data_IF_009109551349
#
_entry.id   IF_009109551349
#
_cell.length_a   1.000
_cell.length_b   1.000
_cell.length_c   1.000
_cell.angle_alpha   90.00
_cell.angle_beta   90.00
_cell.angle_gamma   90.00
#
_symmetry.space_group_name_H-M   'P 1'
#
loop_
_entity.id
_entity.type
_entity.pdbx_description
1 polymer ?
#
# COMPACT_ATOMS: atom_id res chain seq x y z
N UNK A 1 -18.06 50.64 -9.04
CA UNK A 1 -17.34 50.10 -9.67
C UNK A 1 -16.14 48.82 -9.21
N UNK A 2 -16.36 47.83 -9.53
CA UNK A 2 -15.19 46.55 -9.33
C UNK A 2 -13.81 47.15 -9.67
N UNK A 3 -13.11 48.57 -9.52
CA UNK A 3 -11.56 49.03 -10.52
C UNK A 3 -10.70 48.40 -9.44
N UNK A 4 -11.11 47.81 -8.04
CA UNK A 4 -10.34 47.26 -7.42
C UNK A 4 -9.62 45.70 -7.77
N UNK A 5 -10.45 45.13 -8.44
CA UNK A 5 -10.18 43.66 -9.13
C UNK A 5 -9.07 43.70 -9.88
N UNK A 6 -8.71 44.93 -10.61
CA UNK A 6 -7.67 45.08 -11.39
C UNK A 6 -6.65 45.86 -10.59
N UNK A 7 -6.21 45.66 -9.39
CA UNK A 7 -5.12 45.49 -8.50
C UNK A 7 -4.33 44.56 -8.89
N UNK A 8 -2.97 44.63 -8.55
CA UNK A 8 -1.54 43.17 -8.65
C UNK A 8 -2.21 42.37 -7.84
N UNK A 9 -2.69 42.48 -6.47
CA UNK A 9 -3.45 41.65 -5.97
C UNK A 9 -4.17 40.67 -5.97
N UNK A 10 -5.40 41.52 -6.35
CA UNK A 10 -6.44 41.01 -6.84
C UNK A 10 -6.71 39.97 -8.05
N UNK A 11 -5.47 40.94 -8.94
CA UNK A 11 -5.63 40.35 -10.33
C UNK A 11 -4.67 38.66 -10.05
N UNK A 12 -3.32 38.76 -9.31
CA UNK A 12 -2.91 37.56 -9.00
C UNK A 12 -3.46 36.25 -8.23
N UNK A 13 -4.28 36.75 -7.02
CA UNK A 13 -5.51 36.21 -6.33
C UNK A 13 -6.63 35.30 -7.53
N UNK A 14 -6.86 35.74 -8.38
CA UNK A 14 -7.66 35.28 -9.43
C UNK A 14 -7.45 34.55 -10.59
N UNK A 15 -6.20 34.63 -10.65
CA UNK A 15 -5.33 33.77 -11.54
C UNK A 15 -4.83 32.43 -10.91
N UNK A 16 -4.95 32.97 -9.56
CA UNK A 16 -4.15 31.47 -8.90
C UNK A 16 -5.78 30.76 -8.60
N UNK A 17 -7.00 31.34 -8.31
CA UNK A 17 -8.05 30.65 -7.99
C UNK A 17 -8.36 30.02 -9.63
N UNK A 18 -8.40 30.30 -11.04
CA UNK A 18 -8.24 29.88 -12.06
C UNK A 18 -7.22 29.04 -12.85
N UNK A 19 -6.13 28.95 -11.53
CA UNK A 19 -5.17 28.15 -12.01
C UNK A 19 -5.55 26.96 -11.04
N UNK A 20 -6.14 27.08 -9.62
CA UNK A 20 -5.88 26.13 -8.70
C UNK A 20 -7.15 25.19 -9.05
N UNK A 21 -8.25 25.66 -9.40
CA UNK A 21 -9.74 24.84 -10.09
C UNK A 21 -9.50 23.94 -10.99
N UNK A 22 -8.81 23.76 -11.68
CA UNK A 22 -8.69 23.05 -12.67
C UNK A 22 -7.51 21.75 -12.54
N UNK A 23 -6.80 22.22 -11.74
CA UNK A 23 -5.88 21.24 -11.06
C UNK A 23 -6.06 20.51 -10.11
N UNK A 24 -7.67 20.96 -9.10
CA UNK A 24 -7.85 20.19 -8.37
C UNK A 24 -8.76 19.46 -9.00
N UNK A 25 -9.51 19.78 -9.91
CA UNK A 25 -10.65 18.98 -10.73
C UNK A 25 -9.67 17.65 -11.22
N UNK A 26 -8.15 18.27 -12.02
CA UNK A 26 -7.66 17.00 -12.24
C UNK A 26 -7.10 15.90 -11.26
N UNK A 27 -6.80 16.44 -10.19
CA UNK A 27 -6.14 15.19 -9.03
C UNK A 27 -7.73 14.42 -8.89
N UNK A 28 -8.74 15.12 -8.70
CA UNK A 28 -9.87 14.68 -8.25
C UNK A 28 -10.31 13.20 -9.53
N UNK A 29 -10.36 13.57 -10.66
CA UNK A 29 -10.08 12.16 -11.45
C UNK A 29 -9.41 11.28 -11.64
N UNK A 30 -8.00 11.85 -11.19
CA UNK A 30 -6.35 11.02 -11.15
C UNK A 30 -6.89 10.22 -9.73
N UNK A 31 -7.37 10.42 -8.82
CA UNK A 31 -8.11 9.62 -7.59
C UNK A 31 -8.90 8.76 -8.01
N UNK A 32 -10.20 9.12 -9.09
CA UNK A 32 -11.18 8.36 -9.27
C UNK A 32 -10.72 6.99 -10.44
N UNK A 33 -9.71 7.48 -11.54
CA UNK A 33 -8.60 6.50 -12.14
C UNK A 33 -7.91 5.72 -11.39
N UNK A 34 -7.54 5.97 -10.29
CA UNK A 34 -6.56 4.85 -9.30
C UNK A 34 -7.36 4.10 -7.99
N UNK A 35 -8.69 4.72 -8.08
CA UNK A 35 -9.45 3.74 -7.35
C UNK A 35 -10.87 2.55 -8.63
N UNK A 36 -10.54 3.22 -9.23
CA UNK A 36 -11.34 2.66 -10.58
C UNK A 36 -10.42 1.11 -10.83
N UNK A 37 -9.10 1.15 -11.15
CA UNK A 37 -8.28 0.65 -11.28
C UNK A 37 -7.69 -0.40 -10.37
N UNK A 38 -7.86 0.06 -9.37
CA UNK A 38 -8.08 -1.00 -7.75
C UNK A 38 -9.20 -1.98 -7.95
N UNK A 39 -10.45 -1.07 -8.15
CA UNK A 39 -11.48 -2.07 -8.19
C UNK A 39 -11.38 -3.32 -9.25
N UNK A 40 -11.29 -2.81 -10.14
CA UNK A 40 -10.99 -4.18 -11.88
C UNK A 40 -10.07 -4.57 -11.65
N UNK A 41 -9.05 -4.16 -10.96
CA UNK A 41 -8.11 -5.49 -10.34
C UNK A 41 -8.48 -6.19 -9.20
N UNK A 42 -9.04 -5.95 -8.18
CA UNK A 42 -10.22 -6.90 -7.06
C UNK A 42 -11.01 -7.82 -7.52
N UNK A 43 -11.75 -6.76 -8.63
CA UNK A 43 -13.06 -7.39 -9.37
C UNK A 43 -12.23 -9.23 -9.74
N UNK A 44 -11.28 -8.82 -10.91
CA UNK A 44 -11.10 -10.21 -11.44
C UNK A 44 -9.93 -10.95 -10.38
N UNK A 45 -9.36 -10.78 -9.21
CA UNK A 45 -8.88 -11.54 -8.35
C UNK A 45 -10.40 -12.53 -7.90
N UNK A 46 -11.14 -11.89 -7.14
CA UNK A 46 -12.64 -12.43 -6.78
C UNK A 46 -13.04 -13.07 -7.73
N UNK A 47 -13.35 -12.84 -8.67
CA UNK A 47 -14.03 -13.71 -10.01
C UNK A 47 -13.00 -14.93 -10.50
N UNK A 48 -12.14 -14.72 -10.53
CA UNK A 48 -11.30 -15.90 -10.56
C UNK A 48 -10.24 -16.81 -9.46
N UNK A 49 -11.04 -16.66 -8.29
CA UNK A 49 -10.91 -17.35 -6.80
C UNK A 49 -12.17 -18.18 -7.13
N UNK A 50 -13.46 -17.08 -7.26
CA UNK A 50 -14.65 -17.93 -7.41
C UNK A 50 -14.97 -18.84 -8.89
N UNK A 51 -14.42 -18.47 -9.51
CA UNK A 51 -14.22 -19.95 -10.66
C UNK A 51 -13.96 -21.09 -10.25
N UNK A 52 -14.89 -22.09 -11.05
CA UNK A 52 -14.42 -23.67 -11.25
C UNK A 52 -12.85 -23.88 -10.78
N UNK A 53 -12.53 -24.79 -10.26
CA UNK A 53 -11.06 -25.20 -10.28
C UNK A 53 -10.75 -26.32 -11.55
N UNK A 54 -10.08 -25.97 -11.89
CA UNK A 54 -9.77 -26.65 -13.93
C UNK A 54 -8.64 -27.54 -13.55
N UNK A 55 -8.16 -28.55 -14.71
CA UNK A 55 -6.96 -28.89 -14.97
C UNK A 55 -5.83 -28.12 -15.48
N UNK A 56 -4.18 -27.99 -14.58
CA UNK A 56 -3.52 -27.10 -14.94
C UNK A 56 -3.52 -26.88 -16.18
N UNK A 57 -3.27 -28.00 -16.77
CA UNK A 57 -3.27 -28.26 -18.55
C UNK A 57 -4.31 -27.43 -19.32
N UNK A 58 -5.42 -27.16 -19.06
CA UNK A 58 -5.92 -26.15 -19.68
C UNK A 58 -5.93 -24.99 -19.69
N UNK A 59 -5.30 -23.78 -18.83
CA UNK A 59 -4.56 -23.03 -18.87
C UNK A 59 -3.11 -22.66 -19.37
N UNK A 60 -2.34 -23.58 -19.08
CA UNK A 60 -1.14 -23.33 -19.32
C UNK A 60 -0.82 -25.13 -20.44
N UNK A 61 0.40 -24.91 -20.92
CA UNK A 61 1.18 -25.87 -21.64
C UNK A 61 2.85 -25.66 -21.66
N UNK A 62 3.37 -26.30 -22.25
CA UNK A 62 5.27 -26.24 -22.01
C UNK A 62 5.52 -24.85 -22.88
N UNK A 63 4.83 -24.99 -23.90
CA UNK A 63 4.87 -23.99 -25.11
C UNK A 63 4.30 -22.24 -24.75
N UNK A 64 3.34 -22.73 -24.27
CA UNK A 64 1.87 -21.75 -23.81
C UNK A 64 2.49 -21.44 -22.71
N UNK A 65 2.13 -19.51 -22.00
CA UNK A 65 2.16 -19.16 -20.12
C UNK A 65 0.69 -19.25 -20.09
N UNK A 66 0.45 -19.25 -18.76
CA UNK A 66 -0.75 -18.78 -18.34
C UNK A 66 -1.10 -17.31 -18.98
N UNK A 67 -2.39 -16.71 -19.29
CA UNK A 67 -2.84 -15.58 -19.62
C UNK A 67 -2.91 -14.89 -18.49
N UNK A 68 -2.82 -13.31 -18.42
CA UNK A 68 -2.68 -12.17 -17.52
C UNK A 68 -4.21 -12.30 -16.59
N UNK A 69 -5.18 -12.74 -17.31
CA UNK A 69 -6.65 -12.82 -17.07
C UNK A 69 -6.97 -14.09 -16.06
N UNK A 70 -6.34 -15.30 -16.68
CA UNK A 70 -6.72 -16.59 -15.61
C UNK A 70 -5.27 -16.57 -14.70
N UNK A 71 -4.53 -15.39 -13.92
CA UNK A 71 -3.65 -15.25 -12.78
C UNK A 71 -5.01 -15.74 -11.59
N UNK A 72 -4.46 -16.15 -10.56
CA UNK A 72 -5.07 -16.87 -9.62
C UNK A 72 -6.09 -17.59 -9.69
N UNK A 73 -6.60 -17.96 -10.87
CA UNK A 73 -7.39 -19.12 -11.34
C UNK A 73 -7.00 -20.27 -10.42
N UNK A 74 -8.31 -21.10 -9.82
CA UNK A 74 -8.00 -22.02 -9.03
C UNK A 74 -7.53 -23.31 -10.01
N UNK A 75 -7.03 -23.84 -10.11
CA UNK A 75 -6.29 -25.27 -10.88
C UNK A 75 -6.23 -26.74 -10.22
N UNK A 76 -5.97 -27.70 -10.56
CA UNK A 76 -5.44 -28.71 -10.07
C UNK A 76 -4.53 -29.49 -11.00
N UNK A 77 -3.39 -30.20 -10.38
CA UNK A 77 -2.45 -30.87 -11.09
C UNK A 77 -2.29 -32.43 -10.51
N UNK A 78 -2.19 -33.58 -11.05
CA UNK A 78 -1.75 -34.51 -10.20
C UNK A 78 -0.68 -35.22 -10.99
N UNK A 79 0.32 -35.78 -9.87
CA UNK A 79 1.75 -36.64 -10.63
C UNK A 79 2.47 -36.80 -9.37
N UNK A 80 3.48 -37.35 -8.81
CA UNK A 80 4.42 -37.45 -7.98
C UNK A 80 5.36 -36.42 -7.68
N UNK A 81 5.97 -35.53 -6.60
CA UNK A 81 6.48 -34.46 -6.28
C UNK A 81 8.15 -35.24 -6.40
N UNK A 82 8.82 -34.14 -7.31
CA UNK A 82 10.24 -34.05 -7.49
C UNK A 82 10.80 -33.65 -6.67
N UNK A 83 11.38 -34.19 -5.18
CA UNK A 83 12.43 -33.75 -4.65
C UNK A 83 13.98 -33.51 -5.00
N UNK A 84 14.21 -34.25 -5.92
CA UNK A 84 15.70 -34.34 -6.28
C UNK A 84 15.77 -32.71 -6.69
N UNK A 85 14.92 -32.60 -7.71
CA UNK A 85 14.97 -30.79 -8.43
C UNK A 85 13.79 -29.92 -7.49
N UNK A 86 14.14 -30.30 -6.06
CA UNK A 86 13.19 -28.95 -5.39
C UNK A 86 14.61 -27.75 -5.04
N UNK A 87 13.80 -26.30 -5.54
CA UNK A 87 14.66 -25.76 -5.06
C UNK A 87 13.84 -24.30 -4.12
N UNK A 88 14.58 -23.97 -3.55
CA UNK A 88 14.11 -22.60 -2.94
C UNK A 88 14.49 -21.35 -3.22
N UNK A 89 13.45 -20.37 -3.38
CA UNK A 89 13.11 -19.21 -3.54
C UNK A 89 13.12 -17.83 -2.48
N UNK A 90 14.84 -17.40 -3.10
CA UNK A 90 15.00 -16.13 -2.39
C UNK A 90 14.02 -14.81 -1.92
N UNK A 91 14.71 -14.17 -0.75
CA UNK A 91 14.33 -13.08 -0.72
C UNK A 91 12.59 -12.95 -0.67
N UNK A 92 11.99 -13.90 -0.10
CA UNK A 92 10.35 -14.11 -0.01
C UNK A 92 9.94 -13.46 1.72
N UNK A 93 9.13 -12.41 1.81
CA UNK A 93 9.00 -12.10 2.72
C UNK A 93 7.67 -12.94 3.53
N UNK A 94 7.80 -13.55 4.59
CA UNK A 94 6.44 -13.81 5.23
C UNK A 94 5.08 -13.15 4.99
N UNK A 95 3.92 -13.75 5.63
CA UNK A 95 2.62 -12.90 5.90
C UNK A 95 2.58 -12.24 7.03
N UNK A 96 3.45 -11.90 7.63
CA UNK A 96 4.02 -10.97 8.78
C UNK A 96 4.46 -9.77 8.33
N UNK A 97 4.73 -9.61 6.34
CA UNK A 97 5.50 -8.27 6.27
C UNK A 97 6.98 -8.06 6.94
N UNK A 98 7.51 -8.34 7.90
CA UNK A 98 8.68 -8.68 8.37
C UNK A 98 9.64 -9.51 8.77
N UNK A 99 9.41 -11.16 8.95
CA UNK A 99 9.84 -11.80 8.18
C UNK A 99 10.43 -12.43 7.18
N UNK A 100 11.92 -12.12 6.66
CA UNK A 100 12.54 -12.67 5.60
C UNK A 100 12.77 -13.95 5.40
N UNK A 101 12.59 -15.04 4.39
CA UNK A 101 12.17 -16.35 4.26
C UNK A 101 13.02 -16.63 2.66
N UNK A 102 11.84 -17.93 1.98
CA UNK A 102 11.97 -18.59 0.94
C UNK A 102 10.74 -19.57 0.78
N UNK A 103 10.45 -19.18 -0.56
CA UNK A 103 9.51 -19.97 -0.94
C UNK A 103 9.91 -21.45 -1.30
N UNK A 104 9.03 -22.56 -1.38
CA UNK A 104 9.30 -23.80 -1.45
C UNK A 104 9.13 -24.13 -2.53
N UNK A 105 9.65 -24.77 -3.93
CA UNK A 105 9.65 -24.73 -5.15
C UNK A 105 9.78 -26.32 -5.53
N UNK A 106 8.43 -27.04 -5.70
CA UNK A 106 9.11 -28.59 -5.81
C UNK A 106 8.27 -29.09 -7.60
N UNK A 107 8.61 -29.41 -8.43
CA UNK A 107 8.38 -30.21 -9.57
C UNK A 107 7.49 -31.31 -9.12
N UNK A 108 6.30 -31.07 -9.52
CA UNK A 108 5.50 -32.41 -9.30
C UNK A 108 5.32 -32.89 -10.75
N UNK A 109 5.59 -34.13 -10.95
CA UNK A 109 6.05 -34.90 -12.43
C UNK A 109 4.72 -35.42 -12.63
N UNK A 110 3.59 -35.26 -13.65
CA UNK A 110 2.48 -35.62 -13.67
C UNK A 110 2.72 -37.66 -14.79
N UNK A 111 1.56 -37.64 -15.23
CA UNK A 111 1.80 -38.98 -15.70
C UNK A 111 1.74 -39.39 -16.90
N UNK A 112 2.01 -38.07 -17.92
CA UNK A 112 2.54 -37.93 -18.95
C UNK A 112 4.07 -37.77 -18.72
N UNK A 113 5.06 -37.37 -18.25
CA UNK A 113 6.13 -37.19 -17.88
C UNK A 113 6.44 -35.66 -17.80
N UNK A 114 5.34 -34.59 -18.26
CA UNK A 114 5.54 -32.97 -18.06
C UNK A 114 5.56 -32.67 -16.09
N UNK A 115 6.11 -31.66 -16.26
CA UNK A 115 5.95 -31.53 -14.84
C UNK A 115 5.30 -30.20 -14.83
N UNK A 116 4.92 -29.51 -13.64
CA UNK A 116 4.55 -28.47 -12.68
C UNK A 116 5.10 -27.87 -11.81
N UNK A 117 5.19 -26.79 -11.76
CA UNK A 117 6.32 -25.96 -10.89
C UNK A 117 5.18 -25.96 -9.84
N UNK A 118 5.08 -26.12 -8.74
CA UNK A 118 4.63 -25.83 -7.22
C UNK A 118 4.77 -25.28 -6.36
N UNK A 119 4.70 -23.96 -6.07
CA UNK A 119 5.53 -23.36 -4.72
C UNK A 119 4.29 -23.94 -3.60
N UNK A 120 4.79 -24.62 -2.66
CA UNK A 120 4.37 -25.30 -1.53
C UNK A 120 4.26 -24.88 -0.59
N UNK A 121 4.78 -23.15 -0.44
CA UNK A 121 4.60 -21.94 0.48
C UNK A 121 5.66 -21.62 0.94
N UNK A 122 5.80 -20.99 2.23
CA UNK A 122 7.01 -20.16 2.85
C UNK A 122 8.19 -20.98 4.11
N UNK A 123 9.08 -20.95 4.18
CA UNK A 123 9.75 -20.93 5.54
C UNK A 123 10.72 -20.19 5.87
N UNK A 124 10.84 -20.31 6.96
CA UNK A 124 11.83 -18.89 7.35
C UNK A 124 13.37 -19.02 7.09
N UNK A 125 14.29 -17.83 6.55
CA UNK A 125 15.41 -18.36 6.44
C UNK A 125 16.11 -18.91 7.21
N UNK A 126 16.25 -18.93 8.33
CA UNK A 126 17.50 -19.32 9.57
C UNK A 126 18.52 -18.66 9.32
N UNK A 127 19.36 -18.82 9.91
CA UNK A 127 20.90 -18.60 10.47
C UNK A 127 21.59 -18.03 8.83
N UNK A 128 22.19 -19.04 8.37
CA UNK A 128 23.03 -19.41 7.63
C UNK A 128 22.77 -19.55 5.86
N UNK A 129 22.52 -17.99 5.34
CA UNK A 129 21.74 -18.02 3.96
C UNK A 129 22.75 -18.47 2.66
N UNK A 130 23.59 -19.01 3.56
CA UNK A 130 24.57 -19.70 2.01
C UNK A 130 24.12 -20.71 2.24
N UNK A 131 23.59 -22.30 2.89
CA UNK A 131 23.10 -23.13 2.31
C UNK A 131 22.01 -23.59 1.71
N UNK A 132 21.95 -24.37 1.92
CA UNK A 132 20.07 -24.93 1.54
C UNK A 132 19.47 -25.30 2.62
N UNK A 133 18.56 -24.64 3.40
CA UNK A 133 17.46 -24.22 4.42
C UNK A 133 17.15 -26.04 4.55
N UNK A 134 16.44 -26.09 5.93
CA UNK A 134 16.11 -27.24 6.10
C UNK A 134 14.22 -27.01 5.71
N UNK A 135 14.08 -27.73 4.33
CA UNK A 135 12.98 -27.72 4.06
C UNK A 135 11.69 -28.76 4.66
N UNK A 136 11.07 -28.85 4.82
CA UNK A 136 9.85 -29.68 4.87
C UNK A 136 8.96 -30.47 4.13
N UNK A 137 9.40 -31.90 4.06
CA UNK A 137 9.67 -32.87 3.45
C UNK A 137 8.19 -33.06 2.55
N UNK A 138 7.77 -33.19 1.07
CA UNK A 138 6.84 -33.22 0.15
C UNK A 138 6.27 -34.41 0.71
N UNK A 139 5.09 -34.39 0.44
CA UNK A 139 4.02 -35.82 0.31
C UNK A 139 4.54 -36.73 -0.19
N UNK A 140 4.61 -38.20 0.25
CA UNK A 140 5.42 -39.08 -0.55
C UNK A 140 3.89 -39.88 -1.78
N UNK A 141 4.38 -40.47 -2.87
CA UNK A 141 3.58 -41.08 -3.88
C UNK A 141 3.16 -40.21 -4.94
N UNK A 142 1.42 -40.63 -5.33
CA UNK A 142 0.72 -39.52 -6.02
C UNK A 142 -0.28 -38.75 -5.15
N UNK A 143 -0.04 -37.78 -5.59
CA UNK A 143 -0.82 -36.46 -5.11
C UNK A 143 -1.75 -35.68 -6.38
N UNK A 144 -2.62 -35.28 -5.86
CA UNK A 144 -3.29 -34.04 -6.51
C UNK A 144 -3.28 -32.81 -5.84
N UNK A 145 -2.55 -31.85 -5.99
CA UNK A 145 -2.56 -30.69 -5.47
C UNK A 145 -3.70 -29.66 -6.62
N UNK A 146 -4.09 -28.68 -5.64
CA UNK A 146 -4.86 -27.56 -5.95
C UNK A 146 -4.45 -26.13 -5.16
N UNK A 147 -4.49 -24.87 -6.02
CA UNK A 147 -3.44 -24.24 -6.12
C UNK A 147 -4.27 -22.73 -7.07
N UNK A 148 -3.48 -21.79 -7.00
CA UNK A 148 -3.87 -20.79 -7.95
C UNK A 148 -3.15 -20.57 -8.94
N UNK A 149 -3.19 -20.79 -10.00
CA UNK A 149 -2.53 -20.49 -11.43
C UNK A 149 -1.94 -19.00 -11.05
N UNK A 150 -0.42 -19.52 -11.52
CA UNK A 150 0.29 -17.69 -11.47
C UNK A 150 1.31 -17.51 -12.91
N UNK A 151 1.35 -17.23 -13.52
CA UNK A 151 2.29 -16.95 -14.43
C UNK A 151 3.83 -16.82 -14.04
N UNK A 152 4.84 -17.14 -14.84
CA UNK A 152 6.29 -16.85 -14.62
C UNK A 152 7.20 -15.25 -13.76
N UNK A 153 7.60 -15.03 -12.97
CA UNK A 153 8.38 -14.42 -12.30
C UNK A 153 9.41 -13.85 -13.07
N UNK A 154 9.43 -12.48 -13.45
CA UNK A 154 10.29 -11.39 -13.87
C UNK A 154 10.88 -10.11 -13.52
N UNK A 155 11.82 -9.45 -13.24
CA UNK A 155 11.99 -8.79 -12.44
C UNK A 155 11.53 -7.74 -12.66
N UNK A 156 10.46 -7.42 -14.03
CA UNK A 156 9.48 -6.03 -13.61
C UNK A 156 8.60 -6.37 -12.96
N UNK A 157 7.96 -7.41 -13.15
CA UNK A 157 6.70 -8.17 -12.52
C UNK A 157 6.75 -8.68 -11.30
N UNK A 158 7.84 -8.57 -10.64
CA UNK A 158 8.48 -8.64 -8.95
C UNK A 158 8.88 -8.10 -8.60
N UNK A 159 9.98 -7.23 -9.76
CA UNK A 159 10.86 -5.80 -8.66
C UNK A 159 12.31 -6.69 -8.04
N UNK A 160 11.98 -7.98 -7.85
CA UNK A 160 12.84 -8.77 -7.26
C UNK A 160 14.50 -8.99 -8.64
N UNK A 161 15.05 -8.48 -8.61
CA UNK A 161 16.49 -8.15 -9.26
C UNK A 161 17.18 -9.91 -9.56
N UNK A 162 17.21 -10.51 -10.52
CA UNK A 162 17.68 -12.05 -10.68
C UNK A 162 18.97 -11.48 -10.29
N UNK A 163 20.28 -12.56 -9.76
CA UNK A 163 20.99 -12.51 -9.44
C UNK A 163 21.94 -13.81 -9.93
N UNK A 164 23.29 -13.74 -10.34
CA UNK A 164 24.02 -15.11 -10.90
C UNK A 164 24.98 -15.48 -9.45
N UNK A 165 25.07 -16.48 -9.81
CA UNK A 165 26.07 -16.87 -8.51
C UNK A 165 25.70 -17.55 -6.86
N UNK A 166 24.27 -17.99 -6.74
CA UNK A 166 23.35 -18.41 -5.89
C UNK A 166 24.44 -19.97 -5.57
N UNK A 167 23.89 -20.15 -4.14
CA UNK A 167 24.49 -21.61 -3.83
C UNK A 167 23.31 -22.59 -4.19
N UNK A 168 24.08 -23.47 -4.44
CA UNK A 168 22.97 -24.81 -5.30
C UNK A 168 21.37 -24.78 -4.75
N UNK A 169 20.88 -24.98 -5.81
CA UNK A 169 19.22 -25.40 -5.47
C UNK A 169 18.70 -24.30 -5.50
N UNK A 170 19.45 -22.41 -5.00
CA UNK A 170 18.70 -21.70 -5.06
C UNK A 170 18.46 -20.55 -6.07
N UNK A 171 17.57 -20.53 -6.35
CA UNK A 171 17.22 -19.08 -7.51
C UNK A 171 16.69 -17.22 -7.06
N UNK A 172 16.66 -16.23 -7.83
CA UNK A 172 15.51 -15.10 -7.16
C UNK A 172 14.39 -15.43 -7.48
N UNK A 173 13.79 -16.39 -8.74
CA UNK A 173 13.05 -15.94 -9.23
C UNK A 173 12.17 -17.74 -10.00
N UNK A 174 10.92 -17.56 -9.81
CA UNK A 174 10.05 -18.19 -10.14
C UNK A 174 9.68 -18.39 -11.82
N UNK A 175 10.47 -19.32 -12.20
CA UNK A 175 10.83 -19.51 -13.73
C UNK A 175 10.86 -20.77 -14.47
N UNK A 176 9.36 -21.62 -14.66
CA UNK A 176 9.38 -22.74 -15.65
C UNK A 176 10.18 -22.96 -16.45
N UNK A 177 10.56 -21.68 -17.29
CA UNK A 177 11.70 -21.81 -18.22
C UNK A 177 13.65 -22.30 -17.93
N UNK A 178 13.16 -21.74 -17.31
CA UNK A 178 14.80 -22.21 -16.04
C UNK A 178 15.14 -23.47 -15.44
N UNK A 179 13.51 -23.92 -14.98
CA UNK A 179 13.78 -25.23 -14.51
C UNK A 179 13.73 -25.85 -15.65
N UNK A 180 13.15 -25.66 -16.46
CA UNK A 180 12.93 -26.80 -17.79
C UNK A 180 14.52 -27.43 -18.08
N UNK A 181 15.31 -26.11 -18.19
CA UNK A 181 16.43 -26.93 -18.67
C UNK A 181 17.49 -27.74 -17.35
N UNK A 182 17.18 -27.10 -16.54
CA UNK A 182 17.76 -28.03 -14.85
C UNK A 182 16.99 -28.98 -15.17
N UNK A 183 15.88 -29.29 -15.18
CA UNK A 183 14.80 -31.09 -14.97
C UNK A 183 15.08 -31.51 -15.96
N UNK A 184 15.78 -31.46 -17.17
CA UNK A 184 15.48 -32.38 -18.62
C UNK A 184 14.36 -32.61 -18.93
N UNK A 185 13.38 -32.25 -18.29
CA UNK A 185 11.60 -32.87 -18.84
C UNK A 185 10.77 -31.90 -19.15
N UNK A 186 10.04 -31.58 -19.98
CA UNK A 186 8.95 -30.52 -20.40
C UNK A 186 8.58 -30.22 -19.12
N UNK A 187 8.07 -28.90 -19.26
CA UNK A 187 7.77 -27.98 -17.88
C UNK A 187 6.70 -27.03 -18.50
N UNK A 188 5.13 -26.85 -17.74
CA UNK A 188 4.36 -26.14 -18.06
C UNK A 188 4.64 -24.78 -17.68
N UNK A 189 4.13 -24.05 -18.27
CA UNK A 189 4.45 -22.40 -17.95
C UNK A 189 3.85 -22.45 -16.86
N UNK A 190 4.49 -21.17 -16.25
CA UNK A 190 4.46 -20.37 -14.90
C UNK A 190 4.35 -21.96 -13.73
N UNK A 191 3.85 -21.73 -12.02
CA UNK A 191 3.65 -22.00 -11.89
C UNK A 191 2.00 -22.33 -10.56
N UNK A 192 1.95 -23.47 -10.09
CA UNK A 192 0.62 -23.46 -9.26
C UNK A 192 1.36 -22.97 -7.31
N UNK A 193 0.61 -21.67 -6.87
CA UNK A 193 1.04 -22.06 -5.19
C UNK A 193 -0.23 -22.41 -4.61
N UNK A 194 0.30 -23.52 -4.04
CA UNK A 194 -0.80 -24.47 -3.26
C UNK A 194 -1.30 -23.74 -2.27
N UNK A 195 -2.73 -24.17 -2.63
CA UNK A 195 -3.71 -23.95 -1.54
C UNK A 195 -4.09 -25.22 -0.85
N UNK A 196 -4.05 -26.36 -1.20
CA UNK A 196 -4.59 -27.64 -0.61
C UNK A 196 -3.90 -28.64 -1.80
N UNK A 197 -3.53 -29.66 -1.06
CA UNK A 197 -3.19 -30.98 -1.80
C UNK A 197 -3.77 -32.31 -0.56
N UNK A 198 -4.07 -33.80 -2.08
CA UNK A 198 -4.91 -34.73 -1.40
C UNK A 198 -3.94 -35.80 -1.72
N UNK A 199 -3.59 -36.95 -0.55
CA UNK A 199 -3.88 -36.91 0.63
C UNK A 199 -3.37 -35.90 1.33
N UNK A 200 -3.91 -35.87 2.43
CA UNK A 200 -3.54 -34.75 3.27
C UNK A 200 -1.80 -34.81 4.00
N UNK A 201 -0.96 -34.32 3.81
CA UNK A 201 0.41 -34.93 5.02
C UNK A 201 -0.26 -35.14 6.38
N UNK A 202 0.70 -35.65 6.20
CA UNK A 202 1.18 -36.00 8.54
C UNK A 202 1.60 -35.08 8.14
N UNK A 203 3.04 -34.48 8.26
CA UNK A 203 4.16 -34.19 8.47
C UNK A 203 3.84 -32.60 8.38
N UNK A 204 4.82 -32.17 9.01
CA UNK A 204 4.88 -30.43 9.16
C UNK A 204 4.76 -30.35 7.30
N UNK A 205 4.76 -29.30 7.15
CA UNK A 205 4.68 -28.42 5.63
C UNK A 205 4.93 -27.19 5.71
N UNK A 206 5.52 -26.20 4.72
CA UNK A 206 5.82 -25.32 4.41
C UNK A 206 4.15 -24.09 4.51
N UNK A 207 4.51 -23.10 5.48
CA UNK A 207 3.49 -21.79 5.71
C UNK A 207 2.68 -21.49 4.22
N UNK A 208 1.24 -21.93 4.11
CA UNK A 208 0.50 -21.71 2.48
C UNK A 208 0.63 -19.68 3.02
N UNK A 209 1.06 -19.92 1.64
CA UNK A 209 0.82 -18.31 0.99
C UNK A 209 -0.47 -18.01 1.18
N UNK A 210 -1.11 -16.69 1.92
CA UNK A 210 -2.41 -16.40 1.76
C UNK A 210 -3.07 -16.32 0.52
N UNK A 211 -4.84 -15.57 1.16
CA UNK A 211 -5.51 -14.96 0.07
C UNK A 211 -4.82 -13.81 -0.61
N UNK A 212 -5.08 -13.59 -2.45
CA UNK A 212 -4.64 -12.01 -2.75
C UNK A 212 -5.70 -11.16 -2.08
N UNK A 213 -4.92 -9.64 -1.27
CA UNK A 213 -5.97 -9.15 -0.95
C UNK A 213 -6.93 -8.46 -1.87
N UNK A 214 -8.23 -8.76 -2.08
CA UNK A 214 -9.05 -8.06 -3.40
C UNK A 214 -10.19 -7.54 -2.56
N UNK A 215 -10.10 -6.96 -1.31
CA UNK A 215 -11.13 -6.45 -0.10
C UNK A 215 -10.58 -5.59 -0.01
N UNK A 216 -9.28 -4.76 -0.07
CA UNK A 216 -9.26 -3.61 0.29
C UNK A 216 -9.22 -2.68 -1.15
N UNK A 217 -9.79 -1.88 -1.13
CA UNK A 217 -9.91 -0.45 -2.22
C UNK A 217 -8.92 0.89 -1.69
N UNK A 218 -9.07 0.98 -0.64
CA UNK A 218 -8.53 2.36 -0.04
C UNK A 218 -9.12 3.59 0.00
N UNK A 219 -8.95 4.82 0.43
CA UNK A 219 -9.18 6.11 0.74
C UNK A 219 -10.11 6.63 -0.86
N UNK A 220 -9.35 6.18 -2.07
CA UNK A 220 -9.07 6.97 -3.48
C UNK A 220 -10.50 7.65 -3.45
N UNK A 221 -11.34 6.91 -3.38
CA UNK A 221 -13.36 7.81 -4.32
C UNK A 221 -13.20 9.16 -3.11
N UNK A 222 -12.84 8.88 -1.75
CA UNK A 222 -13.10 9.76 -0.59
C UNK A 222 -11.60 11.28 -0.96
N UNK A 223 -10.82 10.43 -1.65
CA UNK A 223 -9.96 11.41 -2.07
C UNK A 223 -10.26 12.65 -2.92
N UNK A 224 -10.97 11.38 -4.11
CA UNK A 224 -11.61 12.34 -5.45
C UNK A 224 -12.51 13.25 -5.08
N UNK A 225 -13.55 12.47 -4.24
CA UNK A 225 -14.80 13.70 -3.79
C UNK A 225 -14.14 14.87 -3.05
N UNK A 226 -12.76 14.91 -2.00
CA UNK A 226 -12.57 15.69 -1.44
C UNK A 226 -11.54 17.04 -2.47
N UNK A 227 -11.17 16.23 -3.65
CA UNK A 227 -10.58 17.30 -4.23
C UNK A 227 -11.54 17.81 -4.89
N UNK A 228 -12.84 17.97 -5.19
CA UNK A 228 -13.55 18.50 -6.47
C UNK A 228 -14.46 19.61 -5.28
N UNK A 229 -14.35 18.75 -3.84
CA UNK A 229 -15.08 19.88 -2.74
C UNK A 229 -14.11 21.08 -2.72
N UNK A 230 -12.84 20.99 -2.37
CA UNK A 230 -11.79 21.65 -2.62
C UNK A 230 -11.81 22.77 -3.61
N UNK A 231 -11.94 22.43 -5.34
CA UNK A 231 -12.32 23.06 -6.24
C UNK A 231 -13.65 23.85 -6.13
N UNK A 232 -14.97 23.32 -5.72
CA UNK A 232 -15.90 24.28 -5.54
C UNK A 232 -15.57 25.12 -3.94
N UNK A 233 -14.93 25.00 -3.19
CA UNK A 233 -14.53 25.76 -2.29
C UNK A 233 -13.94 26.86 -2.74
N UNK A 234 -12.85 27.33 -3.67
CA UNK A 234 -12.27 28.00 -3.83
C UNK A 234 -12.93 29.19 -4.78
N UNK A 235 -14.04 28.96 -6.02
CA UNK A 235 -15.05 29.99 -6.26
C UNK A 235 -15.57 30.42 -4.86
N UNK A 236 -16.32 29.78 -4.62
CA UNK A 236 -17.33 30.63 -3.06
C UNK A 236 -16.61 31.35 -2.28
N UNK A 237 -14.90 30.86 -1.99
CA UNK A 237 -13.95 31.67 -1.12
C UNK A 237 -13.56 32.93 -1.85
N UNK A 238 -13.45 33.19 -3.17
CA UNK A 238 -13.09 34.39 -3.85
C UNK A 238 -14.44 35.15 -3.67
N UNK A 239 -15.69 34.22 -4.26
CA UNK A 239 -17.03 35.29 -4.15
C UNK A 239 -17.16 36.20 -2.79
N UNK A 240 -17.04 35.39 -1.77
CA UNK A 240 -16.84 35.75 -0.48
C UNK A 240 -15.79 37.08 -0.14
N UNK A 241 -15.02 37.15 -0.28
CA UNK A 241 -13.84 38.16 -0.15
C UNK A 241 -14.52 39.15 -1.01
N UNK A 242 -14.51 39.27 -2.07
CA UNK A 242 -14.93 39.88 -3.03
C UNK A 242 -16.31 40.83 -2.71
N UNK A 243 -16.95 40.33 -2.08
CA UNK A 243 -18.53 40.68 -1.16
C UNK A 243 -17.48 41.35 -0.11
N UNK A 244 -16.98 41.13 0.73
CA UNK A 244 -15.92 41.87 1.65
C UNK A 244 -15.92 42.87 1.40
N UNK A 245 -14.66 42.86 0.58
CA UNK A 245 -13.93 43.80 0.10
C UNK A 245 -14.83 44.97 -0.59
N UNK A 246 -15.79 45.03 -1.00
CA UNK A 246 -17.06 45.75 -1.59
C UNK A 246 -17.51 46.61 -0.11
N UNK A 247 -17.84 45.44 0.39
CA UNK A 247 -18.40 46.17 1.91
C UNK A 247 -17.54 47.38 2.32
N UNK A 248 -16.36 46.50 2.79
CA UNK A 248 -15.59 47.22 3.50
C UNK A 248 -15.21 48.43 2.99
N UNK A 249 -14.71 48.82 1.67
CA UNK A 249 -14.58 50.02 0.63
C UNK A 249 -15.81 50.50 0.72
N UNK A 250 -17.16 50.46 1.08
CA UNK A 250 -18.45 50.79 0.75
C UNK A 250 -18.55 51.84 2.48
N UNK A 251 -18.09 51.18 3.39
CA UNK A 251 -18.90 51.48 4.69
C UNK A 251 -17.17 52.82 4.65
N UNK A 252 -16.12 52.73 4.12
CA UNK A 252 -14.75 53.76 4.32
C UNK A 252 -15.32 55.05 3.24
N UNK A 253 -15.94 54.75 2.75
CA UNK A 253 -16.30 55.98 1.22
C UNK A 253 -17.56 56.32 2.46
N UNK A 254 -18.85 56.17 3.11
CA UNK A 254 -19.41 56.60 3.79
C UNK A 254 -19.35 57.34 5.02
N UNK A 255 -17.98 56.62 5.71
CA UNK A 255 -17.36 57.42 6.84
C UNK A 255 -16.45 58.20 6.94
N UNK A 256 -15.54 58.57 5.68
CA UNK A 256 -14.81 59.86 4.91
C UNK A 256 -16.15 60.89 4.45
N UNK A 257 -17.27 60.98 4.91
CA UNK A 257 -18.11 62.10 4.50
C UNK A 257 -18.78 62.64 5.68
N UNK A 258 -18.42 62.54 6.57
CA UNK A 258 -18.59 63.06 8.38
C UNK A 258 -17.63 64.38 8.61
N UNK A 259 -16.54 64.38 7.75
CA UNK A 259 -15.87 65.14 8.97
C UNK A 259 -15.24 66.43 8.22
N UNK A 260 -16.39 67.41 8.58
CA UNK A 260 -16.42 68.82 7.73
C UNK A 260 -17.53 69.83 8.86
N UNK A 261 -16.98 70.76 9.54
CA UNK A 261 -17.56 71.38 10.46
C UNK A 261 -18.04 70.31 11.48
N UNK A 262 -17.72 70.93 13.39
CA UNK A 262 -17.12 72.06 13.65
C UNK A 262 -16.14 71.95 14.97
N UNK A 263 -15.62 73.17 14.86
CA UNK A 263 -14.75 73.24 16.09
C UNK A 263 -15.10 74.85 16.99
N UNK A 264 -15.14 74.17 18.49
CA UNK A 264 -15.30 75.56 19.45
C UNK A 264 -14.17 74.98 20.30
N UNK A 265 -13.69 76.07 20.54
CA UNK A 265 -12.63 76.37 21.67
C UNK A 265 -12.18 75.70 23.32
N UNK A 266 -11.37 75.30 23.16
CA UNK A 266 -10.76 75.68 24.80
C UNK A 266 -11.83 75.88 25.58
N UNK A 267 -11.64 75.68 27.38
CA UNK A 267 -11.37 76.05 28.18
C UNK A 267 -10.70 75.43 29.32
N UNK A 268 -10.68 75.40 30.75
CA UNK A 268 -9.54 75.31 31.63
C UNK A 268 -9.80 75.14 33.16
N UNK A 269 -9.74 74.14 33.60
CA UNK A 269 -9.32 74.30 35.20
C UNK A 269 -9.20 72.93 35.82
N UNK A 270 -8.03 73.21 36.46
CA UNK A 270 -7.03 72.40 37.34
C UNK A 270 -7.75 71.26 38.53
N UNK A 271 -7.75 70.15 39.07
CA UNK A 271 -7.30 69.82 40.20
C UNK A 271 -6.86 68.50 40.29
N UNK A 272 -5.08 68.35 40.77
CA UNK A 272 -4.30 67.62 41.37
C UNK A 272 -4.96 66.57 42.27
N UNK A 273 -4.36 64.97 42.46
CA UNK A 273 -4.27 64.35 42.66
C UNK A 273 -4.39 62.90 42.56
N UNK A 274 -3.16 62.03 42.36
CA UNK A 274 -1.96 61.62 43.57
C UNK A 274 -2.69 60.28 44.19
N UNK A 275 -1.83 59.17 43.67
CA UNK A 275 -1.81 58.12 44.40
C UNK A 275 -3.23 57.19 44.99
N UNK A 276 -3.62 55.63 44.80
CA UNK A 276 -2.33 54.54 44.67
C UNK A 276 -2.77 53.76 43.04
N UNK A 277 -2.95 52.72 43.00
CA UNK A 277 -2.43 51.49 43.56
C UNK A 277 -1.68 50.35 42.67
N UNK A 278 -1.64 49.15 42.97
CA UNK A 278 -1.11 47.93 42.28
C UNK A 278 -1.52 46.73 42.40
N UNK A 279 -2.95 46.27 42.62
CA UNK A 279 -3.13 44.34 41.94
C UNK A 279 -4.61 44.30 41.88
N UNK A 280 -4.92 43.56 40.75
CA UNK A 280 -5.49 42.22 40.99
C UNK A 280 -5.81 41.66 39.68
N UNK A 281 -5.50 40.18 39.84
CA UNK A 281 -5.42 38.75 38.75
C UNK A 281 -6.70 39.26 38.16
N UNK A 282 -6.87 38.64 36.49
CA UNK A 282 -7.95 37.58 36.81
C UNK A 282 -6.93 36.69 35.56
N UNK A 283 -7.32 35.50 35.82
CA UNK A 283 -6.49 34.26 34.65
C UNK A 283 -7.02 34.24 33.65
N UNK A 284 -6.09 33.68 32.29
CA UNK A 284 -6.33 33.45 30.96
C UNK A 284 -6.53 31.54 31.47
N UNK A 285 -7.17 31.44 31.06
CA UNK A 285 -7.34 29.70 30.92
C UNK A 285 -8.04 30.13 29.21
N UNK A 286 -6.75 28.98 28.56
CA UNK A 286 -7.28 28.44 27.63
C UNK A 286 -6.45 27.09 27.71
N UNK A 287 -7.31 25.48 27.29
CA UNK A 287 -5.90 24.52 27.74
C UNK A 287 -5.65 23.83 25.94
N UNK A 288 -4.76 23.65 26.05
CA UNK A 288 -4.04 22.78 24.80
C UNK A 288 -2.95 21.52 25.59
N UNK A 289 -3.37 20.93 25.91
CA UNK A 289 -2.72 19.42 26.08
C UNK A 289 -2.49 19.01 24.89
N UNK A 290 -1.75 18.92 24.77
CA UNK A 290 -1.13 17.93 22.94
C UNK A 290 0.17 17.19 23.49
N UNK A 291 0.15 15.59 23.81
CA UNK A 291 0.67 14.69 24.29
C UNK A 291 1.34 13.76 23.73
N UNK A 292 2.71 14.05 23.60
CA UNK A 292 3.80 13.21 23.18
C UNK A 292 3.87 12.10 24.16
N UNK A 293 3.77 10.80 23.43
CA UNK A 293 4.43 9.57 24.31
C UNK A 293 5.70 9.58 24.34
N UNK A 294 6.18 9.88 25.84
CA UNK A 294 7.78 9.62 25.88
C UNK A 294 8.14 8.02 25.96
N UNK A 295 9.18 7.39 25.73
CA UNK A 295 9.23 5.86 25.81
C UNK A 295 10.35 5.81 26.89
N UNK A 296 9.91 4.77 28.39
CA UNK A 296 10.47 4.38 29.09
C UNK A 296 11.43 3.45 28.80
N UNK A 297 12.40 3.07 29.66
CA UNK A 297 13.79 2.04 28.95
C UNK A 297 13.37 0.59 30.13
N UNK A 298 13.78 -0.13 29.33
CA UNK A 298 13.25 -2.31 29.73
C UNK A 298 14.89 -1.68 30.99
N UNK A 299 14.82 -2.01 31.85
CA UNK A 299 15.82 -2.68 32.76
C UNK A 299 16.25 -4.16 32.54
N UNK A 300 17.62 -3.93 33.13
CA UNK A 300 18.50 -5.22 32.67
C UNK A 300 17.85 -6.71 33.75
N UNK A 301 17.80 -7.86 33.31
CA UNK A 301 17.91 -8.87 33.95
C UNK A 301 18.92 -9.23 34.10
N UNK A 302 19.74 -9.64 35.14
CA UNK A 302 21.02 -9.91 35.31
C UNK A 302 21.13 -11.44 34.90
N UNK A 303 22.18 -11.96 34.76
CA UNK A 303 22.45 -13.24 34.60
C UNK A 303 23.01 -13.44 36.43
N UNK A 304 22.62 -15.00 36.63
CA UNK A 304 23.29 -15.50 38.04
C UNK A 304 23.01 -17.27 37.72
N UNK A 305 24.67 -17.67 37.83
CA UNK A 305 24.74 -18.65 37.76
C UNK A 305 24.83 -19.47 39.53
N UNK A 306 24.11 -20.97 39.40
CA UNK A 306 24.50 -21.50 40.52
C UNK A 306 24.06 -23.24 40.06
N UNK A 307 24.46 -24.23 40.27
CA UNK A 307 25.94 -24.70 41.35
C UNK A 307 25.01 -25.24 42.36
N UNK A 308 25.30 -27.13 42.84
CA UNK A 308 24.57 -28.02 43.32
C UNK A 308 23.04 -27.95 43.25
N UNK A 309 22.25 -29.67 43.73
CA UNK A 309 22.66 -30.47 43.67
C UNK A 309 22.65 -31.44 42.82
#
# INVERSE_FOLDING_TARGET
MYRFLLTRQWVCLTLLAVALVPAMVKLGFWQLHRHEAKVAHNDLIAESLAAPAVPVSELTSTGRGPDDDVRFRTVTAKGTYDTEHEVVVRQRTASDEQTIGYFVLTPLVQRDGTAVLVNRGWIAAGGDLTRFPKVPAAPEGQVTVTGRMMADETTASSGIKDKPGLPPRQVMLINSEQQSKSLHKPVLRGYVQLTQTAPKPSGKQPERLPEPDHGSIGPHMAYAVQWWLFAAAVPVGWVILVRRERRDRAALADGGGGAGGDSPSTDTSTSRGRDTDTSKDTSTDTDTGAAEPEAEPVPETRDRTAVGD
#
